data_IF_849005859562
#
_entry.id   IF_849005859562
#
_cell.length_a   1.000
_cell.length_b   1.000
_cell.length_c   1.000
_cell.angle_alpha   90.00
_cell.angle_beta   90.00
_cell.angle_gamma   90.00
#
_symmetry.space_group_name_H-M   'P 1'
#
loop_
_entity.id
_entity.type
_entity.pdbx_description
1 polymer ?
#
# COMPACT_ATOMS: atom_id res chain seq x y z
N UNK A 1 2.07 8.00 -0.61
CA UNK A 1 2.79 8.13 0.75
C UNK A 1 2.85 6.82 1.55
N UNK A 2 4.32 6.12 1.37
CA UNK A 2 4.29 4.80 1.61
C UNK A 2 4.35 4.46 3.28
N UNK A 3 3.54 3.89 3.45
CA UNK A 3 3.51 3.40 5.11
C UNK A 3 3.99 1.86 5.56
N UNK A 4 4.45 2.06 6.78
CA UNK A 4 4.61 0.54 7.00
C UNK A 4 3.72 0.11 8.10
N UNK A 5 3.02 -0.94 7.97
CA UNK A 5 1.68 -1.17 8.40
C UNK A 5 2.06 -2.55 9.35
N UNK A 6 1.28 -2.76 10.84
CA UNK A 6 1.54 -3.83 11.17
C UNK A 6 0.16 -4.20 12.32
N UNK A 7 0.37 -5.47 12.68
CA UNK A 7 -0.23 -6.28 13.42
C UNK A 7 0.32 -7.16 14.95
N UNK A 8 -0.31 -6.62 15.67
CA UNK A 8 -0.13 -7.05 17.65
C UNK A 8 1.13 -7.06 18.23
N UNK A 9 0.68 -6.20 19.48
CA UNK A 9 1.51 -5.43 20.31
C UNK A 9 2.66 -6.65 21.04
N UNK A 10 4.33 -6.46 20.29
CA UNK A 10 5.38 -6.12 21.65
C UNK A 10 6.10 -5.14 21.06
N UNK A 11 6.92 -4.22 22.16
CA UNK A 11 7.71 -3.40 21.50
C UNK A 11 8.86 -3.92 21.15
N UNK A 12 9.75 -3.70 20.30
CA UNK A 12 11.47 -4.34 20.04
C UNK A 12 11.87 -2.71 19.44
N UNK A 13 12.55 -2.20 20.27
CA UNK A 13 13.88 -1.14 20.05
C UNK A 13 15.33 -1.65 19.56
N UNK A 14 14.72 -1.18 18.18
CA UNK A 14 16.32 -1.37 17.93
C UNK A 14 16.98 -0.16 17.72
N UNK A 15 18.01 -0.25 18.20
CA UNK A 15 19.34 0.48 18.54
C UNK A 15 19.73 1.26 17.17
N UNK A 16 19.64 2.51 17.14
CA UNK A 16 20.30 3.42 16.20
C UNK A 16 21.46 2.91 15.43
N UNK A 17 20.69 2.90 13.79
CA UNK A 17 21.78 2.76 12.72
C UNK A 17 21.72 4.52 11.92
N UNK A 18 22.97 4.90 12.03
CA UNK A 18 23.69 5.95 11.25
C UNK A 18 22.81 7.15 11.14
N UNK A 19 22.92 7.98 12.52
CA UNK A 19 22.39 9.23 13.13
C UNK A 19 21.26 9.54 12.96
N UNK A 20 19.98 8.80 12.53
CA UNK A 20 18.67 9.02 11.82
C UNK A 20 18.21 7.63 12.84
N UNK A 21 17.25 8.34 13.88
CA UNK A 21 16.75 7.17 14.60
C UNK A 21 15.51 6.48 13.90
N UNK A 22 15.41 5.17 13.59
CA UNK A 22 14.79 4.79 13.35
C UNK A 22 13.77 3.79 13.79
N UNK A 23 12.94 4.33 14.50
CA UNK A 23 11.83 3.82 15.23
C UNK A 23 10.96 2.64 14.62
N UNK A 24 11.71 1.29 14.51
CA UNK A 24 11.07 0.20 14.13
C UNK A 24 10.20 -1.08 15.29
N UNK A 25 8.74 -0.49 15.48
CA UNK A 25 7.92 -1.07 16.55
C UNK A 25 7.62 -2.68 15.74
N UNK A 26 8.05 -3.44 16.79
CA UNK A 26 7.65 -5.11 16.03
C UNK A 26 6.70 -5.28 17.01
N UNK A 27 5.71 -6.00 16.33
CA UNK A 27 4.71 -6.91 17.74
C UNK A 27 4.84 -8.08 17.19
N UNK A 28 4.89 -9.26 18.32
CA UNK A 28 4.26 -10.67 17.98
C UNK A 28 2.84 -10.92 18.32
N UNK A 29 2.61 -11.29 17.27
CA UNK A 29 1.00 -12.38 17.62
C UNK A 29 1.14 -13.78 18.55
N UNK A 30 0.96 -14.17 19.64
CA UNK A 30 0.54 -14.74 20.64
C UNK A 30 0.25 -16.26 19.64
N UNK A 31 1.26 -16.97 18.64
CA UNK A 31 1.13 -18.49 18.45
C UNK A 31 2.48 -18.76 18.38
N UNK A 32 2.50 -19.77 19.31
CA UNK A 32 3.94 -20.72 19.39
C UNK A 32 3.93 -21.03 18.39
N UNK A 33 4.78 -20.06 17.63
CA UNK A 33 6.16 -21.13 16.65
C UNK A 33 7.48 -20.75 17.00
N UNK A 34 7.82 -22.42 16.73
CA UNK A 34 9.27 -22.13 16.93
C UNK A 34 10.23 -21.36 16.77
N UNK A 35 11.06 -20.75 17.44
CA UNK A 35 11.60 -19.39 17.36
C UNK A 35 12.45 -19.06 16.68
N UNK A 36 12.50 -19.00 15.04
CA UNK A 36 13.09 -18.28 14.12
C UNK A 36 12.93 -16.68 14.87
N UNK A 37 14.08 -16.12 15.19
CA UNK A 37 14.10 -14.46 15.23
C UNK A 37 14.29 -13.56 14.09
N UNK A 38 13.68 -14.20 13.36
CA UNK A 38 13.42 -13.65 11.96
C UNK A 38 12.15 -12.93 11.98
N UNK A 39 12.50 -10.96 11.57
CA UNK A 39 11.16 -10.79 11.11
C UNK A 39 11.17 -10.58 9.48
N UNK A 40 9.84 -10.96 8.94
CA UNK A 40 9.21 -11.13 7.92
C UNK A 40 9.07 -9.64 7.47
N UNK A 41 9.35 -9.04 6.46
CA UNK A 41 8.73 -7.96 5.72
C UNK A 41 8.52 -7.82 4.27
N UNK A 42 6.70 -7.79 4.61
CA UNK A 42 5.78 -7.61 3.04
C UNK A 42 6.40 -6.42 2.42
N UNK A 43 6.84 -6.46 1.00
CA UNK A 43 7.18 -5.42 0.12
C UNK A 43 6.78 -5.58 -1.44
N UNK A 44 6.60 -4.52 -2.21
CA UNK A 44 6.15 -4.37 -3.22
C UNK A 44 7.22 -5.23 -4.17
N UNK A 45 6.94 -6.00 -4.99
CA UNK A 45 8.11 -6.79 -6.29
C UNK A 45 8.33 -6.02 -7.17
N UNK A 46 7.81 -5.18 -7.83
CA UNK A 46 8.63 -3.94 -8.52
C UNK A 46 8.04 -2.70 -8.49
N UNK A 47 8.30 -2.07 -9.42
CA UNK A 47 8.16 0.25 -9.31
C UNK A 47 8.97 0.42 -8.32
N UNK A 48 8.27 2.13 -8.32
CA UNK A 48 8.76 2.89 -7.49
C UNK A 48 9.05 2.52 -6.33
N UNK A 49 8.05 2.47 -5.40
CA UNK A 49 7.69 2.16 -4.57
C UNK A 49 8.57 0.98 -3.34
N UNK A 50 8.93 -0.37 -4.31
CA UNK A 50 10.03 -1.01 -4.37
C UNK A 50 11.20 -0.54 -4.37
N UNK A 51 11.66 0.68 -5.30
CA UNK A 51 13.14 1.25 -5.33
C UNK A 51 13.39 1.74 -4.07
N UNK A 52 12.29 2.92 -3.55
CA UNK A 52 12.49 3.73 -2.58
C UNK A 52 12.55 2.49 -1.79
N UNK A 53 11.91 1.44 -1.52
CA UNK A 53 12.21 0.69 -0.02
C UNK A 53 13.67 0.03 -0.15
N UNK A 54 13.93 -0.79 -0.94
CA UNK A 54 15.39 -0.96 -0.98
C UNK A 54 16.29 -0.06 -0.91
N UNK A 55 16.30 1.42 -1.17
CA UNK A 55 17.16 2.41 -1.01
C UNK A 55 17.22 2.49 0.83
N UNK A 56 15.86 2.52 1.30
CA UNK A 56 15.89 2.33 2.98
C UNK A 56 16.57 1.68 3.59
N UNK A 57 16.00 0.32 3.06
CA UNK A 57 17.00 -1.08 3.65
C UNK A 57 18.49 -0.66 3.28
N UNK A 58 18.79 -0.33 2.56
CA UNK A 58 20.16 -0.11 2.10
C UNK A 58 20.84 0.84 3.08
N UNK A 59 20.05 2.28 3.21
CA UNK A 59 20.55 3.21 4.02
C UNK A 59 21.24 3.19 5.58
N UNK A 60 20.01 1.96 6.20
CA UNK A 60 19.87 1.07 7.25
C UNK A 60 20.78 -0.60 7.19
N UNK A 61 21.76 -0.12 6.26
CA UNK A 61 23.19 -1.32 5.79
C UNK A 61 22.57 -2.65 5.54
N UNK A 62 21.12 -2.88 5.40
CA UNK A 62 20.64 -3.88 5.20
C UNK A 62 20.63 -4.73 4.30
N UNK A 63 21.54 -5.27 3.18
CA UNK A 63 21.57 -6.08 2.14
C UNK A 63 21.25 -6.98 1.73
N UNK A 64 19.92 -7.30 1.38
CA UNK A 64 19.16 -8.06 0.20
C UNK A 64 19.30 -8.28 -1.07
N UNK A 65 19.98 -9.20 -1.59
CA UNK A 65 20.33 -9.94 -2.88
C UNK A 65 19.26 -10.69 -3.64
N UNK A 66 18.38 -10.25 -3.88
CA UNK A 66 16.84 -10.09 -4.87
C UNK A 66 17.50 -11.57 -6.05
N UNK A 67 16.90 -12.49 -6.28
CA UNK A 67 17.02 -13.50 -7.60
C UNK A 67 15.68 -12.91 -8.04
N UNK A 68 15.94 -12.73 -9.99
CA UNK A 68 14.44 -12.91 -10.56
C UNK A 68 13.61 -13.82 -10.39
N UNK A 69 13.53 -14.56 -9.63
CA UNK A 69 12.35 -15.54 -9.21
C UNK A 69 12.31 -16.14 -7.48
N UNK A 70 12.91 -15.24 -7.03
CA UNK A 70 12.61 -15.21 -5.41
C UNK A 70 11.70 -14.64 -5.19
N UNK A 71 11.14 -14.87 -4.23
CA UNK A 71 10.07 -14.52 -4.16
C UNK A 71 10.14 -13.75 -2.76
N UNK A 72 10.54 -14.97 -1.83
CA UNK A 72 11.53 -14.68 -0.14
C UNK A 72 12.92 -14.68 0.18
N UNK A 73 13.39 -13.65 0.64
CA UNK A 73 14.95 -13.53 0.37
C UNK A 73 15.35 -13.17 2.05
N UNK A 74 16.47 -14.16 2.14
CA UNK A 74 17.34 -13.40 3.75
C UNK A 74 18.21 -11.82 3.54
N UNK A 75 18.05 -11.21 4.59
CA UNK A 75 19.17 -10.47 4.32
C UNK A 75 20.03 -11.06 4.76
N UNK A 76 21.82 -10.83 4.47
CA UNK A 76 23.05 -11.15 4.26
C UNK A 76 23.19 -11.22 5.83
N UNK A 77 23.27 -10.32 6.38
CA UNK A 77 23.84 -9.72 7.59
C UNK A 77 22.88 -9.12 8.77
N UNK A 78 21.43 -9.70 8.39
CA UNK A 78 20.79 -9.32 9.50
C UNK A 78 19.51 -10.03 9.48
N UNK A 79 18.72 -10.27 10.76
CA UNK A 79 17.84 -11.24 10.87
C UNK A 79 16.16 -10.94 10.53
N UNK A 80 16.36 -10.92 8.97
CA UNK A 80 15.45 -10.43 8.20
C UNK A 80 14.53 -11.02 6.81
N UNK A 81 13.78 -11.05 7.10
CA UNK A 81 13.55 -12.01 5.73
C UNK A 81 12.80 -10.95 4.65
N UNK A 82 12.26 -10.71 3.30
CA UNK A 82 11.67 -9.61 2.45
C UNK A 82 11.04 -10.60 2.00
N UNK A 83 9.81 -10.46 1.98
CA UNK A 83 8.34 -11.28 0.85
C UNK A 83 7.90 -9.95 -0.62
N UNK A 84 8.33 -10.71 -1.34
CA UNK A 84 7.80 -9.58 -2.43
C UNK A 84 6.83 -10.07 -2.90
N UNK A 85 6.02 -9.34 -3.10
CA UNK A 85 4.38 -9.35 -3.42
C UNK A 85 3.89 -8.21 -4.61
N UNK A 86 2.52 -8.38 -4.69
CA UNK A 86 1.98 -7.52 -5.30
C UNK A 86 1.64 -6.65 -4.08
N UNK A 87 1.33 -5.70 -4.45
CA UNK A 87 0.94 -3.86 -3.53
C UNK A 87 -0.50 -4.51 -2.74
N UNK A 88 -1.24 -5.10 -3.92
CA UNK A 88 -2.48 -5.29 -2.86
C UNK A 88 -2.82 -6.31 -2.57
N UNK A 89 -1.66 -7.22 -2.36
CA UNK A 89 -1.59 -8.54 -1.77
C UNK A 89 -0.92 -8.49 0.05
N UNK A 90 -0.42 -7.06 0.42
CA UNK A 90 0.34 -6.90 1.45
C UNK A 90 -0.76 -6.32 2.38
N UNK A 91 -1.32 -5.56 2.35
CA UNK A 91 -2.56 -5.61 3.83
C UNK A 91 -2.63 -6.84 4.56
N UNK A 92 -3.36 -7.93 3.28
CA UNK A 92 -3.80 -9.17 4.18
C UNK A 92 -3.01 -10.03 4.71
N UNK A 93 -1.55 -10.18 3.72
CA UNK A 93 -0.40 -10.57 4.62
C UNK A 93 -0.19 -10.23 5.58
N UNK A 94 0.59 -9.06 6.16
CA UNK A 94 0.16 -8.53 7.48
C UNK A 94 -0.90 -8.99 8.22
N UNK A 95 -1.98 -8.74 7.62
CA UNK A 95 -3.02 -9.00 8.58
C UNK A 95 -3.02 -10.86 9.18
N UNK A 96 -3.03 -10.85 8.55
CA UNK A 96 -3.05 -12.90 8.50
C UNK A 96 -1.76 -13.35 10.05
N UNK A 97 -0.93 -12.49 9.59
CA UNK A 97 0.59 -12.59 10.76
C UNK A 97 1.36 -13.36 9.75
N UNK A 98 1.21 -13.81 8.28
CA UNK A 98 2.47 -14.35 7.58
C UNK A 98 3.87 -13.08 7.37
N UNK A 99 3.36 -11.96 7.10
CA UNK A 99 4.62 -10.95 7.34
C UNK A 99 4.10 -10.62 9.28
N UNK A 100 5.34 -9.45 9.49
CA UNK A 100 5.28 -9.23 10.83
C UNK A 100 5.00 -7.61 10.39
N UNK A 101 5.62 -6.91 9.52
CA UNK A 101 5.11 -5.94 8.79
C UNK A 101 5.23 -5.75 6.97
N UNK A 102 4.25 -4.49 6.86
CA UNK A 102 4.02 -4.48 5.49
C UNK A 102 4.67 -3.12 5.09
N UNK A 103 5.73 -2.57 3.93
CA UNK A 103 5.65 -1.52 3.41
C UNK A 103 4.40 -1.44 1.92
N UNK A 104 3.69 -0.37 2.18
CA UNK A 104 2.82 -0.43 1.00
C UNK A 104 2.14 0.99 1.04
N UNK A 105 1.38 1.54 0.02
CA UNK A 105 0.76 2.67 -0.66
C UNK A 105 -0.29 2.83 0.67
N UNK A 106 -0.41 3.77 1.02
CA UNK A 106 -1.52 4.15 2.27
C UNK A 106 -3.08 3.93 1.38
N UNK A 107 -3.07 4.33 -0.24
CA UNK A 107 -3.93 4.09 -0.90
C UNK A 107 -4.24 2.34 -1.09
N UNK A 108 -3.53 1.44 -0.93
CA UNK A 108 -3.72 0.21 -0.95
C UNK A 108 -4.65 -0.41 0.48
N UNK A 109 -3.78 0.34 1.42
CA UNK A 109 -4.16 0.05 2.52
C UNK A 109 -5.48 0.42 3.65
N UNK A 110 -5.66 1.77 2.78
CA UNK A 110 -7.20 2.38 2.89
C UNK A 110 -8.17 1.32 1.97
N UNK A 111 -8.07 1.10 0.95
CA UNK A 111 -8.56 0.61 0.01
C UNK A 111 -9.06 -1.19 0.59
N UNK A 112 -7.98 -1.86 0.83
CA UNK A 112 -8.17 -3.35 1.50
C UNK A 112 -9.27 -3.48 2.91
N UNK A 113 -9.34 -2.22 4.01
CA UNK A 113 -10.00 -2.12 4.87
C UNK A 113 -9.53 -3.76 5.88
N UNK A 114 -8.46 -3.89 5.67
CA UNK A 114 -7.73 -5.06 6.38
C UNK A 114 -7.20 -4.34 8.28
N UNK A 115 -6.87 -5.34 8.74
CA UNK A 115 -7.24 -5.44 10.27
C UNK A 115 -5.02 -4.72 10.67
N UNK A 116 -4.76 -4.11 10.33
CA UNK A 116 -3.18 -3.78 10.65
C UNK A 116 -3.22 -2.28 11.15
N UNK A 117 -2.31 -1.87 12.14
CA UNK A 117 -1.82 -0.28 12.06
C UNK A 117 -0.70 0.30 11.17
N UNK A 118 -0.97 1.56 11.29
CA UNK A 118 0.50 2.28 10.33
C UNK A 118 1.33 2.94 11.82
N UNK A 119 2.28 2.05 11.64
CA UNK A 119 3.12 2.37 12.90
C UNK A 119 4.65 3.36 12.47
N UNK A 120 4.55 3.63 11.10
CA UNK A 120 5.30 4.96 10.61
C UNK A 120 4.84 5.33 9.26
N UNK A 121 4.58 6.69 8.97
CA UNK A 121 4.58 6.98 7.58
C UNK A 121 6.10 7.18 7.01
N UNK A 122 6.20 6.49 6.03
CA UNK A 122 7.16 7.15 4.99
C UNK A 122 6.98 7.94 3.95
N UNK A 123 8.26 9.57 4.23
CA UNK A 123 8.55 10.37 3.39
C UNK A 123 8.63 10.07 1.52
N UNK A 124 8.26 9.06 1.35
CA UNK A 124 8.78 8.59 -0.53
C UNK A 124 7.68 8.16 -0.92
N UNK A 125 7.56 8.21 -2.54
CA UNK A 125 6.98 7.49 -3.34
C UNK A 125 5.28 8.26 -2.65
N UNK A 126 5.33 9.37 -2.82
CA UNK A 126 3.95 10.34 -2.37
C UNK A 126 3.36 9.86 -3.82
N UNK A 127 1.45 9.96 -3.39
CA UNK A 127 1.01 10.01 -4.90
C UNK A 127 -0.71 10.70 -4.07
N UNK A 128 -1.36 10.72 -4.96
CA UNK A 128 -3.07 11.36 -4.57
C UNK A 128 -3.96 10.28 -5.27
N UNK A 129 -5.42 10.33 -4.73
CA UNK A 129 -6.14 9.82 -5.03
C UNK A 129 -7.22 10.83 -6.22
N UNK A 130 -7.81 10.85 -7.39
CA UNK A 130 -8.12 12.25 -7.80
C UNK A 130 -9.45 11.47 -8.85
N UNK A 131 -10.29 12.28 -8.79
CA UNK A 131 -11.51 12.10 -9.81
C UNK A 131 -10.91 12.78 -11.05
N UNK A 132 -11.07 12.32 -12.30
CA UNK A 132 -10.78 13.08 -13.49
C UNK A 132 -12.11 13.12 -14.08
N UNK A 133 -12.34 14.25 -15.34
CA UNK A 133 -13.67 14.10 -15.68
C UNK A 133 -12.97 13.92 -17.34
N UNK A 134 -13.50 13.94 -18.47
CA UNK A 134 -12.91 14.57 -20.06
C UNK A 134 -13.13 15.77 -19.61
N UNK A 135 -11.99 16.07 -20.65
CA UNK A 135 -11.59 18.01 -21.04
C UNK A 135 -12.67 18.78 -21.23
N UNK A 136 -13.27 17.84 -21.88
CA UNK A 136 -14.79 18.54 -22.77
C UNK A 136 -15.89 18.85 -21.97
N UNK A 137 -15.98 18.48 -20.72
CA UNK A 137 -16.93 18.60 -19.69
C UNK A 137 -16.46 19.54 -18.34
N UNK A 138 -17.20 20.51 -18.23
CA UNK A 138 -16.93 21.42 -17.18
C UNK A 138 -17.26 21.04 -15.64
N UNK A 139 -16.27 20.88 -14.85
CA UNK A 139 -16.91 20.41 -13.81
C UNK A 139 -17.13 22.01 -12.70
N UNK A 140 -18.43 21.07 -12.11
CA UNK A 140 -18.97 22.01 -11.46
C UNK A 140 -19.60 21.80 -9.48
N UNK A 141 -18.36 21.04 -9.44
CA UNK A 141 -18.71 20.28 -8.29
C UNK A 141 -18.82 18.95 -7.72
N UNK A 142 -18.62 18.43 -6.93
CA UNK A 142 -19.04 16.74 -6.59
C UNK A 142 -20.63 16.30 -6.94
N UNK A 143 -21.12 17.52 -7.26
CA UNK A 143 -22.55 16.77 -7.55
C UNK A 143 -22.80 16.91 -8.84
N UNK A 144 -21.96 16.74 -9.83
CA UNK A 144 -21.70 16.25 -10.98
C UNK A 144 -21.82 15.05 -11.36
N UNK A 145 -21.10 14.36 -10.38
CA UNK A 145 -21.12 12.72 -10.87
C UNK A 145 -22.32 12.08 -10.20
N UNK A 146 -23.64 12.95 -9.91
CA UNK A 146 -25.03 12.28 -9.52
C UNK A 146 -25.60 11.61 -10.69
N UNK A 147 -25.57 10.03 -10.86
CA UNK A 147 -25.94 9.42 -12.02
C UNK A 147 -25.17 8.95 -12.91
N UNK A 148 -24.23 9.42 -12.50
CA UNK A 148 -22.75 8.99 -13.93
C UNK A 148 -21.93 7.74 -13.21
N UNK A 149 -21.02 7.11 -14.11
CA UNK A 149 -20.92 5.96 -13.97
C UNK A 149 -19.28 6.37 -13.67
N UNK A 150 -18.07 5.58 -12.89
CA UNK A 150 -17.07 6.37 -12.49
C UNK A 150 -15.80 5.07 -12.25
N UNK A 151 -15.40 4.46 -13.04
CA UNK A 151 -14.67 3.76 -12.88
C UNK A 151 -13.44 3.83 -12.41
N UNK A 152 -12.68 3.06 -11.73
CA UNK A 152 -11.87 2.91 -10.59
C UNK A 152 -11.04 1.16 -9.96
N UNK A 153 -10.14 0.96 -9.70
CA UNK A 153 -9.75 0.33 -8.82
C UNK A 153 -9.61 0.27 -7.22
N UNK A 154 -10.20 1.56 -6.62
CA UNK A 154 -10.61 1.82 -5.56
C UNK A 154 -11.86 2.40 -5.12
N UNK A 155 -12.81 1.32 -5.13
CA UNK A 155 -14.16 1.03 -5.05
C UNK A 155 -14.65 1.82 -3.49
N UNK A 156 -13.56 1.28 -2.22
CA UNK A 156 -13.64 1.48 -1.01
C UNK A 156 -13.79 2.94 -1.13
N UNK A 157 -12.81 3.35 -0.97
CA UNK A 157 -11.96 4.53 -1.15
C UNK A 157 -13.23 5.99 -1.95
N UNK A 158 -13.80 5.46 -2.93
CA UNK A 158 -14.40 6.12 -3.59
C UNK A 158 -15.61 6.07 -3.32
N UNK A 159 -16.22 4.93 -2.56
CA UNK A 159 -17.74 4.95 -1.82
C UNK A 159 -18.04 5.97 -0.92
N UNK A 160 -16.57 5.94 0.03
CA UNK A 160 -16.98 6.97 1.28
C UNK A 160 -16.70 8.25 0.54
N UNK A 161 -15.64 8.44 -0.23
CA UNK A 161 -15.79 9.95 -0.96
C UNK A 161 -17.60 10.27 -1.62
N UNK A 162 -17.89 9.55 -1.99
CA UNK A 162 -19.37 9.97 -2.50
C UNK A 162 -20.12 10.10 -1.65
N UNK A 163 -20.46 8.73 -0.26
CA UNK A 163 -21.31 8.93 0.74
C UNK A 163 -20.72 10.26 1.52
N UNK A 164 -19.76 10.74 1.61
CA UNK A 164 -19.27 12.18 2.27
C UNK A 164 -19.64 12.99 2.04
N UNK A 165 -19.93 13.55 0.27
CA UNK A 165 -20.81 14.30 -0.24
C UNK A 165 -21.64 14.37 -0.89
N UNK A 166 -23.01 13.57 -0.37
CA UNK A 166 -24.01 12.97 -1.11
C UNK A 166 -24.17 12.77 -2.44
N UNK A 167 -23.46 12.10 -3.25
CA UNK A 167 -23.27 11.43 -4.42
C UNK A 167 -23.95 10.36 -4.77
N UNK A 168 -24.71 10.31 -5.73
CA UNK A 168 -25.27 8.93 -6.22
C UNK A 168 -24.65 8.68 -7.45
N UNK A 169 -23.80 7.68 -7.52
CA UNK A 169 -23.00 6.97 -8.38
C UNK A 169 -22.66 5.79 -8.82
N UNK A 170 -23.05 5.45 -9.96
CA UNK A 170 -22.24 4.16 -10.23
C UNK A 170 -20.71 4.01 -10.07
N UNK A 171 -20.25 2.71 -9.92
CA UNK A 171 -18.92 2.11 -9.46
C UNK A 171 -18.97 1.21 -10.54
N UNK A 172 -17.98 1.27 -11.52
CA UNK A 172 -17.67 0.53 -12.28
C UNK A 172 -16.11 -0.21 -11.78
N UNK A 173 -15.98 -1.25 -11.45
CA UNK A 173 -14.37 -1.35 -10.93
C UNK A 173 -13.69 -2.61 -11.76
N UNK A 174 -12.67 -1.77 -11.74
CA UNK A 174 -11.79 -2.19 -13.17
C UNK A 174 -10.19 -2.88 -12.34
N UNK A 175 -9.59 -3.46 -12.93
CA UNK A 175 -8.00 -3.21 -12.58
C UNK A 175 -7.26 -3.19 -13.36
N UNK A 176 -6.65 -2.06 -13.37
CA UNK A 176 -5.69 -1.38 -14.29
C UNK A 176 -5.68 -0.58 -15.33
N UNK A 177 -5.35 0.26 -16.20
CA UNK A 177 -5.80 0.99 -17.46
C UNK A 177 -7.08 1.65 -17.33
N UNK A 178 -7.13 2.27 -16.01
CA UNK A 178 -8.56 2.98 -15.53
C UNK A 178 -8.59 3.90 -16.50
N UNK A 179 -7.74 5.15 -17.11
CA UNK A 179 -7.67 6.05 -17.46
C UNK A 179 -8.35 6.09 -19.24
N UNK A 180 -8.54 4.42 -19.78
CA UNK A 180 -8.99 4.30 -20.78
C UNK A 180 -10.80 4.03 -20.79
N UNK A 181 -11.18 4.10 -19.77
CA UNK A 181 -12.42 3.71 -19.31
C UNK A 181 -13.62 4.82 -20.00
N UNK A 182 -13.10 6.46 -20.21
CA UNK A 182 -14.25 7.26 -20.85
C UNK A 182 -14.13 7.15 -22.06
N UNK A 183 -12.67 6.92 -22.62
CA UNK A 183 -12.80 6.96 -24.19
C UNK A 183 -13.02 6.01 -25.11
N UNK A 184 -13.60 4.33 -24.16
CA UNK A 184 -14.31 3.64 -24.97
C UNK A 184 -15.67 3.54 -24.32
N UNK A 185 -16.54 4.88 -23.69
CA UNK A 185 -17.91 4.27 -23.30
C UNK A 185 -18.37 3.84 -21.80
N UNK A 186 -17.54 3.42 -21.26
CA UNK A 186 -17.05 2.23 -20.16
C UNK A 186 -17.84 3.61 -18.99
N UNK A 187 -17.10 4.45 -18.84
CA UNK A 187 -17.20 5.07 -17.58
C UNK A 187 -17.47 6.56 -18.29
N UNK A 188 -18.17 7.74 -17.69
CA UNK A 188 -18.02 9.19 -17.66
C UNK A 188 -17.18 9.68 -16.79
N UNK A 189 -16.65 9.21 -15.91
CA UNK A 189 -15.00 9.70 -15.26
C UNK A 189 -14.60 8.41 -14.45
N UNK A 190 -13.58 8.74 -14.23
CA UNK A 190 -12.76 7.64 -13.42
C UNK A 190 -11.96 8.34 -11.90
N UNK A 191 -11.91 7.03 -11.41
CA UNK A 191 -10.99 7.55 -10.11
C UNK A 191 -9.79 6.83 -9.60
N UNK A 192 -8.67 7.65 -9.81
CA UNK A 192 -7.39 6.78 -9.91
C UNK A 192 -6.60 7.53 -9.30
N UNK A 193 -5.03 6.88 -9.50
CA UNK A 193 -3.75 7.85 -8.72
C UNK A 193 -3.18 8.62 -10.05
N UNK A 194 -2.85 9.63 -9.09
CA UNK A 194 -2.31 10.97 -10.32
C UNK A 194 -1.07 11.23 -9.17
#
# INVERSE_FOLDING_TARGET
VGDIMHVNKKKIHIKRFTGKTVNLFLLQSEKTKTITNMLRIAVQSKGRLYEDTMALLAEADIKVRKSERSLLVRANDFPIEILYLRDDDIPQTVASGVADLGIVGENEFLEREEKAEIVKRLDFSKCRLSLAIPKAEEYTGPQWFNGKTIATSYPNILRKFLKKNKVTANIHVITGSVEIAPGISLADAIFDIV
#
